data_IF_633513772821
#
_entry.id   IF_633513772821
#
_cell.length_a   1.000
_cell.length_b   1.000
_cell.length_c   1.000
_cell.angle_alpha   90.00
_cell.angle_beta   90.00
_cell.angle_gamma   90.00
#
_symmetry.space_group_name_H-M   'P 1'
#
loop_
_entity.id
_entity.type
_entity.pdbx_description
1 polymer ?
#
# COMPACT_ATOMS: atom_id res chain seq x y z
N UNK A 1 -6.39 0.70 -46.57
CA UNK A 1 -5.65 0.81 -45.48
C UNK A 1 -5.91 -0.67 -45.41
N UNK A 2 -4.02 -1.29 -44.76
CA UNK A 2 -4.27 -3.14 -44.95
C UNK A 2 -4.49 -3.40 -43.55
N UNK A 3 -5.51 -4.64 -43.74
CA UNK A 3 -6.52 -4.83 -42.29
C UNK A 3 -5.07 -5.46 -41.28
N UNK A 4 -4.78 -5.90 -41.35
CA UNK A 4 -2.88 -6.18 -40.91
C UNK A 4 -2.54 -5.38 -39.80
N UNK A 5 -2.56 -4.30 -39.99
CA UNK A 5 -1.65 -2.91 -39.42
C UNK A 5 -3.07 -2.78 -38.11
N UNK A 6 -4.40 -2.79 -38.07
CA UNK A 6 -5.30 -2.48 -37.35
C UNK A 6 -5.39 -3.64 -36.53
N UNK A 7 -5.29 -5.02 -36.51
CA UNK A 7 -5.05 -5.90 -36.13
C UNK A 7 -3.88 -6.35 -35.04
N UNK A 8 -2.66 -6.01 -35.12
CA UNK A 8 -1.17 -5.23 -34.95
C UNK A 8 -1.42 -4.45 -34.04
N UNK A 9 -1.84 -3.04 -33.88
CA UNK A 9 -2.15 -2.42 -33.38
C UNK A 9 -3.34 -2.73 -31.69
N UNK A 10 -4.35 -3.16 -32.04
CA UNK A 10 -5.65 -3.37 -31.06
C UNK A 10 -4.41 -4.51 -30.07
N UNK A 11 -3.98 -5.42 -30.90
CA UNK A 11 -2.89 -6.91 -30.33
C UNK A 11 -1.87 -5.76 -29.37
N UNK A 12 -1.37 -5.42 -29.39
CA UNK A 12 -0.33 -4.49 -28.91
C UNK A 12 -1.06 -3.47 -27.79
N UNK A 13 -1.97 -2.72 -27.84
CA UNK A 13 -2.60 -2.04 -27.18
C UNK A 13 -3.53 -2.96 -25.83
N UNK A 14 -3.82 -4.29 -26.21
CA UNK A 14 -4.02 -5.47 -25.43
C UNK A 14 -3.38 -5.60 -24.58
N UNK A 15 -2.16 -6.00 -24.61
CA UNK A 15 -0.92 -6.07 -24.26
C UNK A 15 -0.59 -4.96 -23.21
N UNK A 16 -0.57 -3.79 -23.28
CA UNK A 16 -0.05 -3.13 -22.70
C UNK A 16 -1.14 -2.81 -21.70
N UNK A 17 -2.37 -2.96 -21.18
CA UNK A 17 -3.46 -2.50 -20.53
C UNK A 17 -2.98 -3.98 -19.78
N UNK A 18 -2.23 -4.91 -19.77
CA UNK A 18 -2.54 -5.91 -19.14
C UNK A 18 -1.30 -6.03 -17.92
N UNK A 19 -0.30 -4.83 -18.12
CA UNK A 19 0.68 -4.89 -16.85
C UNK A 19 0.26 -3.86 -16.03
N UNK A 20 -0.94 -3.61 -15.95
CA UNK A 20 -1.05 -2.64 -14.66
C UNK A 20 -1.75 -2.63 -13.22
N UNK A 21 -0.63 -4.03 -13.30
CA UNK A 21 -1.69 -4.76 -11.81
C UNK A 21 -0.83 -4.50 -11.07
N UNK A 22 -0.46 -3.58 -10.19
CA UNK A 22 0.51 -3.53 -8.77
C UNK A 22 0.98 -4.89 -8.77
N UNK A 23 1.97 -5.16 -8.10
CA UNK A 23 2.38 -6.39 -6.86
C UNK A 23 1.67 -6.31 -6.01
N UNK A 24 1.08 -7.11 -5.67
CA UNK A 24 0.32 -7.78 -4.03
C UNK A 24 1.38 -8.28 -3.94
N UNK A 25 2.17 -8.42 -2.91
CA UNK A 25 2.82 -8.77 -1.85
C UNK A 25 1.85 -9.11 -0.63
N UNK A 26 1.47 -10.20 -0.54
CA UNK A 26 0.35 -10.53 0.66
C UNK A 26 0.15 -12.37 0.48
N UNK A 27 0.60 -12.92 1.62
CA UNK A 27 -0.04 -14.62 2.19
C UNK A 27 -0.96 -14.33 2.72
N UNK A 28 -2.02 -15.04 2.45
CA UNK A 28 -3.21 -15.67 3.79
C UNK A 28 -2.33 -15.76 5.09
N UNK A 29 -2.65 -15.29 6.07
CA UNK A 29 -2.64 -14.95 7.55
C UNK A 29 -1.75 -14.58 7.67
N UNK A 30 -0.73 -13.28 7.07
CA UNK A 30 0.83 -12.21 7.73
C UNK A 30 -0.16 -11.53 8.32
N UNK A 31 -1.19 -10.77 7.96
CA UNK A 31 -2.20 -9.55 8.97
C UNK A 31 -3.06 -10.53 9.60
N UNK A 32 -2.46 -11.34 10.53
CA UNK A 32 -3.88 -12.53 11.49
C UNK A 32 -3.32 -11.54 12.93
N UNK A 33 -3.95 -11.66 13.36
CA UNK A 33 -3.97 -10.53 14.96
C UNK A 33 -3.30 -9.77 14.72
N UNK A 34 -3.17 -8.50 14.08
CA UNK A 34 -2.48 -7.32 14.06
C UNK A 34 -3.43 -7.04 14.30
N UNK A 35 -4.32 -6.17 15.12
CA UNK A 35 -5.35 -5.44 15.80
C UNK A 35 -5.13 -3.76 16.20
N UNK A 36 -3.78 -3.32 16.19
CA UNK A 36 -3.30 -2.05 15.93
C UNK A 36 -2.17 -1.86 14.87
N UNK A 37 -1.87 -0.75 14.36
CA UNK A 37 -1.11 -0.15 13.11
C UNK A 37 -0.48 0.79 13.30
N UNK A 38 0.55 1.26 13.25
CA UNK A 38 1.28 2.58 12.96
C UNK A 38 1.21 3.10 11.83
N UNK A 39 0.66 4.30 11.26
CA UNK A 39 0.57 4.93 10.01
C UNK A 39 1.60 6.26 9.57
N UNK A 40 2.24 6.00 8.86
CA UNK A 40 2.87 6.90 8.04
C UNK A 40 2.91 6.85 6.76
N UNK A 41 2.95 8.49 6.10
CA UNK A 41 2.39 8.95 5.11
C UNK A 41 3.60 10.25 4.58
N UNK A 42 4.12 9.71 3.48
CA UNK A 42 4.99 10.61 2.69
C UNK A 42 4.81 10.41 1.47
N UNK A 43 4.82 12.15 0.95
CA UNK A 43 4.57 12.70 -0.27
C UNK A 43 6.16 13.32 -1.36
N UNK A 44 6.50 12.52 -2.05
CA UNK A 44 7.17 12.99 -2.76
C UNK A 44 6.88 13.33 -4.07
N UNK A 45 7.65 14.29 -4.97
CA UNK A 45 7.85 14.35 -6.39
C UNK A 45 7.82 15.92 -6.14
N UNK A 46 6.43 16.52 -7.01
CA UNK A 46 6.06 18.08 -7.42
C UNK A 46 5.16 18.48 -6.51
N UNK A 47 4.78 18.46 -5.05
CA UNK A 47 3.78 18.31 -4.36
C UNK A 47 3.51 19.77 -3.32
N UNK A 48 2.52 20.31 -3.23
CA UNK A 48 1.97 21.10 -2.42
C UNK A 48 2.24 20.09 -0.81
N UNK A 49 3.61 21.22 -0.21
CA UNK A 49 3.48 20.68 1.29
C UNK A 49 1.84 20.01 2.03
N UNK A 50 0.97 20.55 1.59
CA UNK A 50 -0.14 20.45 2.51
C UNK A 50 -1.06 18.87 2.15
N UNK A 51 -0.34 18.17 1.18
CA UNK A 51 -1.05 16.92 0.85
C UNK A 51 -0.77 16.26 1.29
N UNK A 52 0.53 15.74 2.18
CA UNK A 52 1.19 14.63 3.42
C UNK A 52 0.07 14.68 4.16
N UNK A 53 -0.14 16.28 4.67
CA UNK A 53 -1.29 16.67 6.28
C UNK A 53 -2.84 16.26 5.69
N UNK A 54 -3.34 16.18 4.78
CA UNK A 54 -4.66 16.16 3.67
C UNK A 54 -4.82 14.59 3.50
N UNK A 55 -3.93 14.06 2.90
CA UNK A 55 -4.10 11.91 2.78
C UNK A 55 -3.79 11.92 3.94
N UNK A 56 -3.12 11.67 5.09
CA UNK A 56 -3.08 11.75 6.31
C UNK A 56 -4.15 11.62 7.34
N UNK A 57 -4.90 12.85 7.16
CA UNK A 57 -6.11 12.51 7.65
C UNK A 57 -7.31 12.12 6.95
N UNK A 58 -7.26 11.61 5.66
CA UNK A 58 -8.27 11.07 4.92
C UNK A 58 -7.96 9.29 5.10
N UNK A 59 -7.00 9.06 5.06
CA UNK A 59 -6.36 7.53 5.68
C UNK A 59 -7.12 7.72 7.50
N UNK A 60 -6.79 8.37 8.04
CA UNK A 60 -7.06 8.31 9.81
C UNK A 60 -8.66 8.25 9.57
N UNK A 61 -9.50 9.06 8.74
CA UNK A 61 -10.90 9.02 8.76
C UNK A 61 -11.25 8.06 8.37
N UNK A 62 -10.78 7.07 7.33
CA UNK A 62 -10.92 6.16 7.17
C UNK A 62 -11.02 4.90 8.19
N UNK A 63 -10.00 5.06 8.62
CA UNK A 63 -9.75 3.63 9.13
C UNK A 63 -10.99 3.50 10.82
N UNK A 64 -10.89 5.04 10.82
CA UNK A 64 -12.51 5.08 12.10
C UNK A 64 -13.55 4.31 11.96
N UNK A 65 -14.01 3.89 10.72
CA UNK A 65 -15.20 3.04 10.94
C UNK A 65 -14.61 1.68 10.62
N UNK A 66 -13.46 1.03 10.93
CA UNK A 66 -13.18 -0.33 10.90
C UNK A 66 -12.78 -0.66 12.60
N UNK A 67 -12.68 -1.85 12.70
CA UNK A 67 -12.23 -2.50 13.80
C UNK A 67 -10.54 -2.46 14.30
N UNK A 68 -9.42 -2.40 12.94
CA UNK A 68 -8.48 -2.16 13.02
C UNK A 68 -7.79 -0.66 13.33
N UNK A 69 -7.16 -0.34 14.45
CA UNK A 69 -7.00 0.52 15.38
C UNK A 69 -5.50 1.59 14.64
N UNK A 70 -5.85 2.84 14.21
CA UNK A 70 -4.30 3.65 14.23
C UNK A 70 -3.88 3.82 15.50
N UNK A 71 -2.32 3.54 16.11
CA UNK A 71 -1.88 3.94 17.21
C UNK A 71 -0.53 4.45 17.09
N UNK A 72 -0.23 5.91 16.54
CA UNK A 72 1.15 6.41 16.52
C UNK A 72 1.69 6.28 17.56
N UNK A 73 1.85 5.26 18.70
CA UNK A 73 2.61 5.31 20.12
C UNK A 73 3.15 3.79 19.77
N UNK A 74 2.61 2.85 18.75
CA UNK A 74 3.37 1.52 18.41
C UNK A 74 4.49 1.79 17.91
N UNK A 75 5.44 0.78 17.82
CA UNK A 75 6.24 0.59 16.78
C UNK A 75 6.09 -0.46 15.62
N UNK A 76 5.61 -1.15 15.93
CA UNK A 76 5.02 -2.64 14.79
C UNK A 76 3.66 -2.90 15.31
N UNK A 77 3.27 -3.29 14.42
CA UNK A 77 3.58 -3.14 13.30
C UNK A 77 3.26 -1.60 12.62
N UNK A 78 3.81 -1.10 11.16
CA UNK A 78 3.76 -0.33 11.15
C UNK A 78 3.52 -0.11 9.15
N UNK A 79 2.41 0.50 8.84
CA UNK A 79 2.10 1.00 7.53
C UNK A 79 2.87 2.08 7.32
N UNK A 80 3.23 2.11 6.04
CA UNK A 80 4.02 3.33 5.09
C UNK A 80 3.15 3.36 4.22
N UNK A 81 2.96 4.43 3.67
CA UNK A 81 2.58 4.93 2.23
C UNK A 81 3.14 6.06 1.50
N UNK A 82 3.99 5.47 0.59
CA UNK A 82 4.28 6.41 -0.50
C UNK A 82 3.94 6.83 -1.29
N UNK A 83 3.42 8.27 -1.63
CA UNK A 83 2.72 8.73 -2.80
C UNK A 83 3.87 9.72 -3.35
N UNK A 84 4.42 9.06 -4.79
CA UNK A 84 5.25 9.95 -5.63
C UNK A 84 4.18 10.54 -6.75
N UNK A 85 4.74 12.38 -7.25
CA UNK A 85 3.52 12.76 -7.88
C UNK A 85 4.48 12.89 -8.90
N UNK A 86 4.38 13.03 -9.98
CA UNK A 86 5.65 13.66 -11.14
C UNK A 86 4.27 14.00 -12.24
N UNK A 87 4.88 15.57 -12.54
CA UNK A 87 3.86 16.30 -13.60
C UNK A 87 5.01 16.47 -14.41
N UNK A 88 4.20 15.89 -16.20
CA UNK A 88 5.24 16.68 -17.40
C UNK A 88 4.98 17.66 -17.46
N UNK A 89 6.03 18.07 -17.99
CA UNK A 89 6.78 19.87 -18.09
C UNK A 89 5.73 20.06 -19.54
N UNK A 90 5.68 18.89 -20.64
CA UNK A 90 5.26 19.18 -22.06
C UNK A 90 3.87 18.79 -22.00
N UNK A 91 3.36 17.80 -21.26
CA UNK A 91 2.21 17.27 -21.47
C UNK A 91 1.15 17.86 -20.13
N UNK A 92 -0.50 18.25 -20.29
CA UNK A 92 -1.41 18.31 -19.52
C UNK A 92 -1.66 17.24 -18.53
N UNK A 93 -0.48 16.06 -18.18
CA UNK A 93 -1.29 15.00 -17.96
C UNK A 93 0.14 14.64 -16.84
N UNK A 94 -0.25 14.33 -15.77
CA UNK A 94 0.55 13.57 -14.31
C UNK A 94 0.87 12.04 -13.80
N UNK A 95 1.38 11.67 -13.33
CA UNK A 95 1.85 9.91 -13.19
C UNK A 95 1.76 10.13 -11.80
N UNK A 96 1.16 9.41 -10.70
CA UNK A 96 1.04 9.18 -9.84
C UNK A 96 1.04 7.74 -9.31
N UNK A 97 2.28 6.98 -8.69
CA UNK A 97 2.72 5.86 -7.56
C UNK A 97 1.98 6.24 -6.08
N UNK A 98 1.16 5.41 -5.62
CA UNK A 98 1.08 5.26 -4.36
C UNK A 98 1.30 3.57 -4.21
N UNK A 99 2.63 3.57 -3.35
CA UNK A 99 2.74 2.42 -2.94
C UNK A 99 2.25 2.15 -1.20
N UNK A 100 2.14 1.01 -0.67
CA UNK A 100 1.15 1.08 0.91
C UNK A 100 2.16 -0.36 0.94
N UNK A 101 3.02 -0.20 2.35
CA UNK A 101 3.73 -1.39 3.01
C UNK A 101 3.37 -1.53 4.09
N UNK A 102 3.13 -2.80 4.47
CA UNK A 102 3.22 -2.89 6.36
C UNK A 102 4.17 -3.83 6.70
N UNK A 103 5.06 -3.09 7.81
CA UNK A 103 6.13 -3.76 8.03
C UNK A 103 6.01 -4.33 9.58
N UNK A 104 6.15 -5.53 10.13
CA UNK A 104 6.49 -6.07 10.71
C UNK A 104 7.43 -7.13 11.53
N UNK A 105 7.93 -7.10 12.74
CA UNK A 105 9.15 -7.50 13.52
C UNK A 105 9.30 -9.48 13.48
N UNK A 106 10.26 -9.46 12.64
CA UNK A 106 10.64 -11.10 12.69
C UNK A 106 11.31 -11.51 13.73
N UNK A 107 11.28 -13.00 13.94
CA UNK A 107 12.81 -13.62 14.37
C UNK A 107 12.97 -14.57 13.55
N UNK A 108 15.03 -14.84 13.16
CA UNK A 108 14.96 -15.56 12.14
C UNK A 108 14.49 -16.98 12.77
N UNK A 109 14.48 -18.20 12.13
CA UNK A 109 14.42 -19.81 12.26
C UNK A 109 14.99 -19.72 13.20
N UNK A 110 16.11 -20.09 13.17
CA UNK A 110 17.35 -20.40 13.66
C UNK A 110 17.40 -19.99 14.89
N UNK A 111 17.41 -18.61 15.32
CA UNK A 111 17.32 -17.65 17.03
C UNK A 111 16.39 -18.18 17.73
N UNK A 112 15.09 -18.28 16.81
CA UNK A 112 13.74 -18.88 17.60
C UNK A 112 13.93 -20.66 18.06
N UNK A 113 14.30 -21.71 17.10
CA UNK A 113 15.13 -22.70 17.77
C UNK A 113 15.64 -22.96 19.04
N UNK A 114 16.95 -21.82 18.34
CA UNK A 114 17.91 -21.99 19.70
C UNK A 114 17.64 -21.08 20.98
N UNK A 115 16.31 -20.54 20.73
CA UNK A 115 16.01 -19.73 22.52
C UNK A 115 15.01 -20.50 22.72
N UNK A 116 14.00 -21.46 22.47
CA UNK A 116 13.28 -22.77 22.52
C UNK A 116 14.34 -23.34 23.41
N UNK A 117 14.73 -23.99 23.02
CA UNK A 117 16.25 -25.03 23.68
C UNK A 117 16.34 -24.45 24.72
N UNK A 118 16.93 -23.16 25.05
CA UNK A 118 17.89 -22.78 25.85
C UNK A 118 17.07 -21.60 26.90
N UNK A 119 15.48 -21.60 26.81
CA UNK A 119 14.58 -20.60 27.24
C UNK A 119 15.39 -19.47 27.41
N UNK A 120 16.33 -19.15 26.74
CA UNK A 120 16.60 -17.31 26.50
C UNK A 120 15.52 -16.24 26.26
N UNK A 121 15.62 -15.41 25.98
CA UNK A 121 14.71 -13.85 25.93
C UNK A 121 15.37 -13.50 24.68
N UNK A 122 14.45 -13.63 23.52
CA UNK A 122 14.89 -13.12 22.29
C UNK A 122 15.08 -11.67 22.51
N UNK A 123 16.16 -11.67 22.35
CA UNK A 123 16.44 -9.18 22.18
C UNK A 123 16.62 -8.95 20.54
N UNK A 124 16.52 -9.47 19.27
CA UNK A 124 17.31 -9.40 18.05
C UNK A 124 15.78 -9.97 17.25
N UNK A 125 15.27 -8.95 16.84
CA UNK A 125 14.48 -9.16 16.05
C UNK A 125 14.82 -8.39 14.72
N UNK A 126 14.23 -8.40 13.86
CA UNK A 126 14.58 -8.36 11.94
C UNK A 126 13.38 -7.19 11.59
N UNK A 127 13.04 -6.24 10.98
CA UNK A 127 11.95 -5.56 9.89
C UNK A 127 11.83 -6.42 9.02
N UNK A 128 10.77 -6.37 8.26
CA UNK A 128 10.38 -7.28 7.23
C UNK A 128 8.70 -7.07 6.74
N UNK A 129 8.54 -6.29 5.28
CA UNK A 129 7.74 -6.12 4.70
C UNK A 129 6.70 -7.77 4.79
N UNK A 130 5.47 -7.68 5.56
CA UNK A 130 4.16 -8.69 5.70
C UNK A 130 2.87 -8.79 4.67
N UNK A 131 3.03 -7.07 4.12
CA UNK A 131 1.65 -6.97 3.50
C UNK A 131 2.45 -6.32 2.16
N UNK A 132 2.04 -5.69 1.03
CA UNK A 132 2.74 -4.65 0.18
C UNK A 132 1.39 -4.70 -1.22
N UNK A 133 1.10 -3.47 -1.30
CA UNK A 133 0.28 -3.08 -2.75
C UNK A 133 0.96 -2.05 -3.76
N UNK A 134 0.79 -1.46 -4.88
CA UNK A 134 0.72 -0.49 -5.74
C UNK A 134 0.29 0.14 -6.60
N UNK A 135 -0.58 0.85 -6.61
CA UNK A 135 -1.67 1.72 -7.66
C UNK A 135 -0.44 2.40 -8.27
N UNK A 136 -0.14 2.43 -9.85
CA UNK A 136 0.04 3.65 -10.29
C UNK A 136 -1.05 3.71 -11.30
N UNK A 137 -1.39 5.62 -11.68
CA UNK A 137 -2.44 6.06 -12.32
C UNK A 137 -1.78 7.19 -13.05
N UNK A 138 -2.20 7.71 -13.92
CA UNK A 138 -2.06 9.22 -14.50
C UNK A 138 -3.65 10.05 -14.63
N UNK A 139 -3.26 11.33 -14.31
CA UNK A 139 -4.53 12.17 -14.64
C UNK A 139 -3.62 13.38 -14.87
N UNK A 140 -4.89 14.17 -15.47
CA UNK A 140 -5.06 15.55 -16.14
C UNK A 140 -4.02 16.51 -14.99
N UNK A 141 -2.89 17.60 -14.59
CA UNK A 141 -3.10 18.08 -13.61
C UNK A 141 -3.85 18.63 -12.80
N UNK A 142 -5.24 19.50 -13.31
CA UNK A 142 -5.84 19.85 -12.66
C UNK A 142 -7.13 18.84 -11.38
N UNK A 143 -6.84 17.35 -11.86
CA UNK A 143 -7.42 16.73 -11.24
C UNK A 143 -6.37 15.93 -10.45
N UNK A 144 -5.37 15.70 -10.80
CA UNK A 144 -4.16 14.75 -9.90
C UNK A 144 -4.33 14.41 -8.75
N UNK A 145 -4.89 15.91 -7.52
CA UNK A 145 -5.49 15.53 -6.26
C UNK A 145 -6.39 14.70 -5.96
N UNK A 146 -7.63 14.87 -6.55
CA UNK A 146 -8.99 14.19 -6.51
C UNK A 146 -8.68 12.34 -6.93
N UNK A 147 -7.78 12.63 -7.82
CA UNK A 147 -7.51 11.09 -8.32
C UNK A 147 -6.39 10.49 -7.35
N UNK A 148 -5.27 11.46 -6.91
CA UNK A 148 -4.64 10.23 -6.02
C UNK A 148 -5.80 9.97 -4.30
N UNK A 149 -6.24 11.03 -4.10
CA UNK A 149 -7.29 10.51 -2.75
C UNK A 149 -8.05 9.58 -3.04
N UNK A 150 -8.61 9.15 -5.00
CA UNK A 150 -9.55 8.01 -4.73
C UNK A 150 -9.07 6.76 -4.64
N UNK A 151 -7.87 7.44 -5.38
CA UNK A 151 -6.77 6.03 -5.55
C UNK A 151 -6.16 5.44 -4.17
N UNK A 152 -6.11 6.41 -3.59
CA UNK A 152 -5.84 6.03 -1.77
C UNK A 152 -6.62 5.55 -1.10
N UNK A 153 -8.25 5.96 -0.90
CA UNK A 153 -9.38 4.77 -0.46
C UNK A 153 -9.24 3.64 -1.03
N UNK A 154 -8.93 3.76 -2.56
CA UNK A 154 -9.07 1.90 -3.09
C UNK A 154 -8.23 0.83 -2.77
N UNK A 155 -6.60 1.99 -2.47
CA UNK A 155 -6.08 0.82 -1.82
C UNK A 155 -5.99 0.16 -0.52
N UNK A 156 -6.41 1.55 0.29
CA UNK A 156 -6.84 1.20 1.61
C UNK A 156 -7.70 -0.42 2.05
N UNK A 157 -9.11 0.30 0.97
CA UNK A 157 -10.36 -0.46 1.04
C UNK A 157 -9.68 -2.30 0.79
N UNK A 158 -8.63 -2.08 -0.13
CA UNK A 158 -8.06 -3.46 -0.47
C UNK A 158 -7.60 -3.83 0.73
N UNK A 159 -6.74 -3.67 1.18
CA UNK A 159 -5.83 -3.69 2.36
C UNK A 159 -6.99 -4.33 3.65
N UNK A 160 -7.96 -3.25 3.62
CA UNK A 160 -8.67 -3.56 4.62
C UNK A 160 -9.52 -5.16 4.29
N UNK A 161 -9.79 -5.26 3.49
CA UNK A 161 -10.50 -6.44 2.96
C UNK A 161 -9.67 -7.67 2.89
N UNK A 162 -8.14 -7.38 2.91
CA UNK A 162 -7.27 -8.68 3.00
C UNK A 162 -7.15 -8.82 4.38
N UNK A 163 -7.16 -7.77 5.55
CA UNK A 163 -7.16 -7.79 6.57
C UNK A 163 -8.78 -8.37 7.21
N UNK A 164 -9.74 -8.39 6.69
CA UNK A 164 -10.70 -9.16 6.74
C UNK A 164 -10.41 -10.68 6.65
N UNK A 165 -10.50 -10.91 5.95
CA UNK A 165 -10.02 -12.58 5.63
C UNK A 165 -8.88 -12.98 6.74
N UNK A 166 -7.80 -12.42 6.79
CA UNK A 166 -6.86 -12.74 8.16
C UNK A 166 -7.71 -12.77 9.18
N UNK A 167 -8.69 -12.16 9.47
CA UNK A 167 -9.44 -11.93 11.03
C UNK A 167 -11.38 -11.72 10.70
N UNK A 168 -11.38 -12.97 10.27
CA UNK A 168 -12.89 -12.99 9.98
C UNK A 168 -13.41 -12.87 11.66
N UNK A 169 -13.17 -13.03 12.47
CA UNK A 169 -14.31 -12.92 13.84
C UNK A 169 -14.16 -11.28 13.95
N UNK A 170 -13.59 -10.44 13.15
CA UNK A 170 -13.60 -8.97 13.24
C UNK A 170 -14.13 -7.76 12.45
N UNK A 171 -15.05 -8.93 11.48
CA UNK A 171 -16.25 -8.42 10.62
C UNK A 171 -17.63 -8.07 11.47
N UNK A 172 -17.69 -8.86 12.37
CA UNK A 172 -18.96 -8.89 13.36
C UNK A 172 -18.95 -7.78 15.12
#
# INVERSE_FOLDING_TARGET
MNPNYFIKTISLSLILCTFSYGQLIWSEGNLKKVDQISLEIVVSGDQDPTWEEKLTQISLLFFEGYKLKINPKIFSPNMVINVSILKSNDLSISSYDIDLSVFDLFISKDKYLDNISSKKIIKKFKSGIIYQQNLFGQSEHEKIIQDVENSLVSILNTFINDWYQDNPMKQF
#
